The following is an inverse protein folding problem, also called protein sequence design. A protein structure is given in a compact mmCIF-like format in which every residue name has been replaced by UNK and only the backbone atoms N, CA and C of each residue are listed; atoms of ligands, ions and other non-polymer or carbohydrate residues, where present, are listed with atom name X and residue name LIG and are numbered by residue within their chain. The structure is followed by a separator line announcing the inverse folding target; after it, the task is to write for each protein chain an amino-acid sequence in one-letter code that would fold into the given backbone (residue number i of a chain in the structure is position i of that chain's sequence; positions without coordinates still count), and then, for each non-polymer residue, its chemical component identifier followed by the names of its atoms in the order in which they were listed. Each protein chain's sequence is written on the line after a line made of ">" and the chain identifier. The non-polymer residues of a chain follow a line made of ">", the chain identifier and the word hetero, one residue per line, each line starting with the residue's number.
data_IF_323370464039
#
_entry.id   IF_323370464039
#
_cell.length_a   1.000
_cell.length_b   1.000
_cell.length_c   1.000
_cell.angle_alpha   90.00
_cell.angle_beta   90.00
_cell.angle_gamma   90.00
#
_symmetry.space_group_name_H-M   'P 1'
#
loop_
_entity.id
_entity.type
_entity.pdbx_description
1 polymer ?
#
# COMPACT_ATOMS: atom_id res chain seq x y z
N UNK A 1 -7.02 -0.24 -56.59
CA UNK A 1 -6.50 -0.41 -55.01
C UNK A 1 -7.85 -1.06 -53.79
N UNK A 2 -8.04 -2.38 -53.49
CA UNK A 2 -9.25 -2.73 -52.44
C UNK A 2 -9.23 -1.66 -51.03
N UNK A 3 -9.76 -0.95 -50.78
CA UNK A 3 -10.29 0.03 -49.66
C UNK A 3 -10.83 -1.21 -48.29
N UNK A 4 -9.95 -0.75 -47.51
CA UNK A 4 -9.65 -1.54 -46.26
C UNK A 4 -10.95 -1.46 -45.61
N UNK A 5 -11.82 -1.95 -44.88
CA UNK A 5 -13.35 -2.00 -43.81
C UNK A 5 -12.44 -1.65 -42.55
N UNK A 6 -12.03 -0.02 -42.34
CA UNK A 6 -12.34 0.17 -40.87
C UNK A 6 -12.79 -0.34 -40.15
N UNK A 7 -11.70 -1.47 -39.50
CA UNK A 7 -12.02 -2.43 -37.99
C UNK A 7 -13.28 -1.22 -36.97
N UNK A 8 -14.52 -1.20 -36.73
CA UNK A 8 -14.98 -0.53 -35.71
C UNK A 8 -14.67 -0.95 -34.35
N UNK A 9 -14.35 0.84 -33.63
CA UNK A 9 -13.80 0.52 -31.87
C UNK A 9 -14.64 -0.17 -31.29
N UNK A 10 -14.55 -1.26 -30.56
CA UNK A 10 -15.11 -1.59 -29.46
C UNK A 10 -15.23 -1.10 -28.51
N UNK A 11 -16.59 -0.40 -28.22
CA UNK A 11 -16.78 0.59 -27.03
C UNK A 11 -16.90 -0.32 -25.64
N UNK A 12 -15.46 0.37 -25.41
CA UNK A 12 -15.12 -0.33 -23.55
C UNK A 12 -16.16 -0.19 -22.76
N UNK A 13 -17.08 -0.98 -21.80
CA UNK A 13 -17.81 -1.18 -20.81
C UNK A 13 -17.95 0.42 -20.38
N UNK A 14 -18.98 0.73 -20.58
CA UNK A 14 -19.13 2.18 -19.42
C UNK A 14 -19.74 1.60 -18.30
N UNK A 15 -18.82 2.71 -17.27
CA UNK A 15 -18.67 2.35 -15.82
C UNK A 15 -20.32 2.69 -15.53
N UNK A 16 -20.42 1.65 -14.57
CA UNK A 16 -21.56 2.03 -13.82
C UNK A 16 -21.77 2.53 -12.49
N UNK A 17 -22.11 3.53 -12.25
CA UNK A 17 -22.13 3.96 -10.62
C UNK A 17 -23.12 3.22 -10.08
N UNK A 18 -22.09 2.55 -8.49
CA UNK A 18 -23.01 1.95 -7.79
C UNK A 18 -23.67 2.74 -6.92
N UNK A 19 -24.63 2.72 -6.02
CA UNK A 19 -25.07 3.95 -5.20
C UNK A 19 -24.11 3.28 -3.49
N UNK A 20 -23.61 2.01 -3.47
CA UNK A 20 -22.87 1.19 -1.90
C UNK A 20 -21.67 1.21 -2.34
N UNK A 21 -20.85 0.71 -1.90
CA UNK A 21 -19.58 0.11 -2.08
C UNK A 21 -19.85 -1.27 -2.42
N UNK A 22 -19.17 -2.09 -2.95
CA UNK A 22 -19.18 -3.76 -3.37
C UNK A 22 -17.53 -4.00 -2.75
N UNK A 23 -17.69 -4.91 -2.16
CA UNK A 23 -15.76 -5.21 -1.90
C UNK A 23 -15.62 -6.81 -2.43
N UNK A 24 -16.56 -7.80 -2.00
CA UNK A 24 -16.27 -8.79 -2.28
C UNK A 24 -17.30 -9.36 -3.50
N UNK A 25 -17.15 -10.78 -3.89
CA UNK A 25 -18.28 -11.49 -4.60
C UNK A 25 -19.08 -12.34 -3.94
N UNK A 26 -20.37 -12.35 -3.32
CA UNK A 26 -21.57 -12.48 -2.91
C UNK A 26 -21.40 -13.98 -2.93
N UNK A 27 -20.96 -14.53 -4.08
CA UNK A 27 -20.56 -16.24 -4.04
C UNK A 27 -19.35 -16.33 -5.05
N UNK A 28 -18.84 -17.39 -4.23
CA UNK A 28 -17.41 -18.16 -4.74
C UNK A 28 -17.50 -18.12 -6.11
N UNK A 29 -16.33 -17.64 -6.73
CA UNK A 29 -15.85 -18.35 -7.85
C UNK A 29 -14.77 -19.22 -7.61
N UNK A 30 -14.57 -20.40 -9.11
CA UNK A 30 -13.42 -21.20 -9.59
C UNK A 30 -12.35 -20.35 -9.39
N UNK A 31 -11.11 -20.82 -8.68
CA UNK A 31 -9.75 -20.19 -8.72
C UNK A 31 -9.33 -20.26 -10.12
N UNK A 32 -8.48 -18.67 -10.85
CA UNK A 32 -7.98 -18.53 -11.70
C UNK A 32 -6.69 -19.56 -11.69
N UNK A 33 -6.53 -19.87 -12.83
CA UNK A 33 -5.90 -20.94 -13.41
C UNK A 33 -4.81 -19.98 -14.32
N UNK A 34 -4.83 -18.94 -14.83
CA UNK A 34 -4.06 -18.16 -15.75
C UNK A 34 -4.74 -16.96 -16.06
N UNK A 35 -3.82 -15.98 -16.37
CA UNK A 35 -4.42 -14.37 -16.74
C UNK A 35 -5.32 -14.44 -18.01
N UNK A 36 -6.40 -13.75 -18.32
CA UNK A 36 -7.45 -13.42 -19.27
C UNK A 36 -6.42 -12.81 -20.32
N UNK A 37 -5.63 -11.40 -19.96
CA UNK A 37 -4.74 -10.57 -21.12
C UNK A 37 -3.55 -11.26 -21.03
N UNK A 38 -2.77 -11.73 -22.29
CA UNK A 38 -1.65 -11.54 -22.64
C UNK A 38 -0.78 -10.80 -21.82
N UNK A 39 0.47 -11.24 -21.55
CA UNK A 39 1.18 -10.37 -20.55
C UNK A 39 2.73 -10.54 -21.47
N UNK A 40 2.72 -9.83 -22.40
CA UNK A 40 4.13 -9.34 -23.37
C UNK A 40 5.55 -9.07 -22.36
N UNK A 41 6.56 -9.11 -22.73
CA UNK A 41 8.30 -8.81 -22.06
C UNK A 41 8.01 -7.15 -22.39
N UNK A 42 7.81 -6.57 -21.05
CA UNK A 42 8.26 -5.20 -21.28
C UNK A 42 9.45 -5.06 -21.33
N UNK A 43 10.78 -5.39 -21.44
CA UNK A 43 11.87 -5.04 -21.47
C UNK A 43 12.38 -4.26 -22.83
N UNK A 44 11.42 -3.81 -23.95
CA UNK A 44 11.37 -3.06 -25.27
C UNK A 44 10.90 -1.93 -24.73
N UNK A 45 9.96 -1.74 -23.71
CA UNK A 45 9.31 -0.49 -23.01
C UNK A 45 10.15 -0.11 -21.94
N UNK A 46 10.86 -0.50 -21.16
CA UNK A 46 11.52 0.30 -19.88
C UNK A 46 12.94 0.52 -20.91
N UNK A 47 12.78 0.03 -22.34
CA UNK A 47 13.78 1.13 -22.58
C UNK A 47 13.41 2.66 -23.42
N UNK A 48 12.28 2.26 -23.32
CA UNK A 48 11.65 3.66 -23.45
C UNK A 48 11.11 4.70 -22.31
N UNK A 49 11.55 4.28 -21.11
CA UNK A 49 11.35 5.15 -19.99
C UNK A 49 12.34 5.89 -19.70
N UNK A 50 12.23 7.39 -18.86
CA UNK A 50 13.24 8.11 -18.88
C UNK A 50 13.37 8.05 -17.15
N UNK A 51 14.60 7.14 -16.51
CA UNK A 51 14.51 6.64 -15.41
C UNK A 51 15.15 7.63 -14.34
N UNK A 52 15.47 9.74 -15.34
CA UNK A 52 15.52 10.27 -13.94
C UNK A 52 14.44 11.64 -14.23
N UNK A 53 13.48 11.01 -14.66
CA UNK A 53 11.87 12.25 -14.18
C UNK A 53 10.98 11.06 -13.11
N UNK A 54 10.92 12.40 -12.41
CA UNK A 54 9.64 12.13 -11.52
C UNK A 54 8.62 12.43 -12.39
N UNK A 55 7.21 12.29 -12.01
CA UNK A 55 5.80 12.34 -12.33
C UNK A 55 5.48 13.34 -12.00
N UNK A 56 4.62 14.47 -12.11
CA UNK A 56 3.54 15.48 -11.50
C UNK A 56 3.18 14.51 -10.55
N UNK A 57 2.54 15.07 -9.31
CA UNK A 57 1.67 14.69 -8.14
C UNK A 57 0.20 15.42 -8.22
N UNK A 58 -0.76 14.71 -8.76
CA UNK A 58 -2.00 14.84 -8.72
C UNK A 58 -2.92 16.21 -7.27
N UNK A 59 -3.47 17.35 -7.87
CA UNK A 59 -3.70 18.22 -6.59
C UNK A 59 -5.22 16.70 -6.20
N UNK A 60 -5.15 16.76 -4.49
CA UNK A 60 -6.29 16.10 -3.94
C UNK A 60 -7.42 16.49 -4.41
N UNK A 61 -8.75 15.84 -4.48
CA UNK A 61 -10.30 16.48 -4.73
C UNK A 61 -10.69 17.06 -4.02
N UNK A 62 -11.51 18.17 -3.70
CA UNK A 62 -12.12 18.84 -2.35
C UNK A 62 -13.18 17.78 -1.76
N UNK A 63 -13.21 16.60 -2.06
CA UNK A 63 -14.26 15.55 -1.37
C UNK A 63 -13.40 14.89 -0.36
N UNK A 64 -14.39 14.58 0.55
CA UNK A 64 -13.88 14.41 2.40
C UNK A 64 -14.32 15.29 3.08
N UNK A 65 -13.70 14.23 4.48
CA UNK A 65 -13.73 15.25 5.61
C UNK A 65 -12.47 16.24 5.81
N UNK A 66 -11.72 16.04 4.99
CA UNK A 66 -10.39 16.46 5.10
C UNK A 66 -10.04 17.99 4.67
N UNK A 67 -8.88 18.96 4.58
CA UNK A 67 -8.67 20.04 3.76
C UNK A 67 -7.80 19.73 2.65
N UNK A 68 -7.76 20.44 1.89
CA UNK A 68 -6.83 20.57 0.39
C UNK A 68 -4.98 20.31 0.98
N UNK A 69 -5.01 20.51 1.89
CA UNK A 69 -3.75 20.14 2.73
C UNK A 69 -3.52 19.30 3.35
N UNK A 70 -4.85 18.74 4.14
CA UNK A 70 -4.65 17.18 4.34
C UNK A 70 -6.38 16.59 3.83
N UNK A 71 -5.52 15.60 2.73
CA UNK A 71 -7.39 15.29 2.54
C UNK A 71 -7.37 13.74 3.23
N UNK A 72 -8.49 13.96 3.92
CA UNK A 72 -8.67 12.73 4.69
C UNK A 72 -9.53 11.85 4.16
N UNK A 73 -10.09 10.60 4.61
CA UNK A 73 -11.09 9.67 3.95
C UNK A 73 -11.07 8.67 5.34
N UNK A 74 -12.32 8.72 6.30
CA UNK A 74 -12.39 8.12 6.90
C UNK A 74 -12.66 6.60 6.80
N UNK A 75 -12.78 5.80 7.32
CA UNK A 75 -13.41 4.47 7.21
C UNK A 75 -14.53 4.21 7.47
N UNK A 76 -15.77 5.28 7.49
CA UNK A 76 -16.64 5.30 8.00
C UNK A 76 -17.71 5.50 6.17
N UNK A 77 -16.77 6.66 5.60
CA UNK A 77 -17.20 6.89 4.32
C UNK A 77 -16.70 5.40 3.28
N UNK A 78 -15.57 4.87 3.58
CA UNK A 78 -15.05 3.65 2.62
C UNK A 78 -16.33 2.90 2.38
N UNK A 79 -16.92 2.66 3.72
CA UNK A 79 -18.07 1.53 3.96
C UNK A 79 -19.59 1.95 3.59
N UNK A 80 -19.45 3.39 2.89
CA UNK A 80 -20.89 4.05 2.76
C UNK A 80 -22.11 3.61 3.98
N UNK A 81 -22.96 3.68 3.42
CA UNK A 81 -24.23 3.60 3.91
C UNK A 81 -23.98 2.41 5.69
N UNK A 82 -23.19 1.28 5.26
CA UNK A 82 -22.63 0.67 6.39
C UNK A 82 -21.64 1.30 7.24
N UNK A 83 -20.52 2.27 7.30
CA UNK A 83 -20.18 3.00 7.72
C UNK A 83 -20.18 3.17 9.44
N UNK A 84 -21.04 3.73 9.42
CA UNK A 84 -21.60 4.05 11.21
C UNK A 84 -21.61 3.08 11.75
N UNK A 85 -22.39 1.50 11.33
CA UNK A 85 -22.14 0.38 11.98
C UNK A 85 -21.37 -0.02 12.10
N UNK A 86 -20.40 -0.20 10.98
CA UNK A 86 -18.31 -1.24 11.30
C UNK A 86 -17.75 0.15 12.30
N UNK A 87 -18.22 1.54 12.03
CA UNK A 87 -17.11 1.90 12.86
C UNK A 87 -17.68 1.68 14.51
N UNK A 88 -19.07 1.91 14.74
CA UNK A 88 -19.86 1.64 15.79
C UNK A 88 -19.18 -0.11 16.82
N UNK A 89 -19.19 -1.01 15.49
CA UNK A 89 -18.79 -2.03 15.88
C UNK A 89 -17.32 -2.32 15.90
N UNK A 90 -16.54 -1.93 15.45
CA UNK A 90 -14.42 -2.03 15.75
C UNK A 90 -14.38 -1.00 17.34
N UNK A 91 -15.18 0.33 17.71
CA UNK A 91 -15.16 0.72 18.91
C UNK A 91 -15.93 -0.14 19.50
N UNK A 92 -16.67 -1.40 19.72
CA UNK A 92 -17.09 -1.66 21.13
C UNK A 92 -16.07 -3.09 20.69
N UNK A 93 -15.94 -3.10 19.85
CA UNK A 93 -14.75 -4.60 19.75
C UNK A 93 -13.53 -4.30 20.68
N UNK A 94 -13.11 -2.94 20.81
CA UNK A 94 -12.33 -2.03 21.22
C UNK A 94 -10.52 -2.22 20.15
N UNK A 95 -10.68 -2.76 19.74
CA UNK A 95 -9.40 -3.02 18.43
C UNK A 95 -9.99 -2.71 16.83
N UNK A 96 -9.00 -2.59 16.06
CA UNK A 96 -9.37 -2.63 14.69
C UNK A 96 -8.10 -3.50 14.20
N UNK A 97 -8.41 -4.63 13.64
CA UNK A 97 -7.31 -5.37 12.46
C UNK A 97 -7.13 -5.21 11.11
N UNK A 98 -6.25 -4.93 10.66
CA UNK A 98 -6.04 -4.55 9.25
C UNK A 98 -5.08 -5.39 8.40
N UNK A 99 -5.45 -5.40 6.83
CA UNK A 99 -3.94 -5.88 6.13
C UNK A 99 -2.93 -5.31 5.71
N UNK A 100 -2.04 -5.37 4.97
CA UNK A 100 -0.93 -4.36 4.72
C UNK A 100 0.10 -4.98 4.20
N UNK A 101 0.21 -5.08 2.83
CA UNK A 101 0.78 -5.21 1.97
C UNK A 101 1.21 -4.87 0.74
N UNK A 102 2.21 -4.48 -0.13
CA UNK A 102 2.67 -3.97 -1.40
C UNK A 102 3.30 -5.01 -2.58
N UNK A 103 3.46 -4.82 -3.71
CA UNK A 103 3.77 -5.00 -4.53
C UNK A 103 3.25 -6.51 -4.90
N UNK A 104 1.82 -6.77 -5.21
CA UNK A 104 1.10 -7.99 -5.51
C UNK A 104 0.53 -7.88 -6.77
N UNK A 105 0.75 -7.57 -7.53
CA UNK A 105 0.74 -7.68 -9.35
C UNK A 105 1.94 -8.45 -10.02
N UNK A 106 1.35 -10.37 -9.76
CA UNK A 106 2.29 -11.15 -10.50
C UNK A 106 1.91 -10.47 -12.32
N UNK A 107 3.43 -10.75 -12.52
CA UNK A 107 3.32 -10.57 -14.12
C UNK A 107 3.47 -12.26 -14.70
N UNK A 108 3.71 -13.36 -13.95
CA UNK A 108 3.64 -14.82 -14.59
C UNK A 108 2.23 -15.67 -14.38
N UNK A 109 1.73 -15.10 -13.53
CA UNK A 109 0.16 -16.02 -13.63
C UNK A 109 -0.01 -15.43 -12.25
N UNK A 110 -1.70 -15.63 -11.98
CA UNK A 110 -2.01 -15.62 -10.77
C UNK A 110 -1.94 -16.54 -8.74
N UNK A 111 -0.92 -17.64 -9.36
CA UNK A 111 -0.82 -18.70 -8.64
C UNK A 111 -0.05 -17.60 -7.11
N UNK A 112 0.89 -17.08 -6.95
CA UNK A 112 1.54 -16.39 -6.15
C UNK A 112 0.58 -15.41 -5.25
N UNK A 113 -0.10 -14.48 -5.96
CA UNK A 113 -0.86 -13.68 -5.77
C UNK A 113 -2.01 -14.19 -4.98
N UNK A 114 -2.61 -14.83 -5.57
CA UNK A 114 -3.86 -15.69 -4.90
C UNK A 114 -3.49 -16.68 -3.83
N UNK A 115 -2.23 -16.83 -3.52
CA UNK A 115 -1.61 -17.85 -2.36
C UNK A 115 -1.54 -16.65 -1.12
N UNK A 116 -1.25 -15.57 -1.40
CA UNK A 116 -1.47 -14.23 -0.10
C UNK A 116 -2.77 -13.96 0.01
N UNK A 117 -3.68 -13.78 -1.21
CA UNK A 117 -4.65 -13.48 -1.16
C UNK A 117 -5.82 -14.37 -0.48
N UNK A 118 -5.59 -15.33 -0.82
CA UNK A 118 -6.41 -16.36 -0.03
C UNK A 118 -5.85 -16.84 1.69
N UNK A 119 -4.35 -16.45 2.10
CA UNK A 119 -4.36 -16.53 3.36
C UNK A 119 -4.94 -15.46 4.07
N UNK A 120 -5.16 -13.99 3.54
CA UNK A 120 -6.12 -13.01 4.09
C UNK A 120 -6.98 -13.05 4.26
N UNK A 121 -8.16 -13.90 2.89
CA UNK A 121 -9.20 -14.56 3.16
C UNK A 121 -9.67 -15.14 4.48
N UNK A 122 -9.09 -16.11 4.63
CA UNK A 122 -9.30 -17.23 5.72
C UNK A 122 -8.91 -16.49 6.89
N UNK A 123 -8.40 -15.00 7.36
CA UNK A 123 -8.60 -14.27 8.35
C UNK A 123 -9.90 -13.75 8.80
N UNK A 124 -10.89 -13.49 8.07
CA UNK A 124 -12.27 -13.25 8.40
C UNK A 124 -13.07 -14.37 9.21
N UNK A 125 -12.90 -15.54 8.90
CA UNK A 125 -12.96 -16.81 9.77
C UNK A 125 -12.18 -16.75 11.13
N UNK A 126 -12.63 -15.73 11.85
CA UNK A 126 -12.07 -15.93 13.45
C UNK A 126 -13.78 -16.13 14.31
N UNK A 127 -13.23 -16.89 15.16
CA UNK A 127 -14.10 -17.18 16.53
C UNK A 127 -14.35 -15.57 17.40
N UNK A 128 -12.88 -15.06 17.55
CA UNK A 128 -13.67 -13.57 18.07
C UNK A 128 -13.64 -12.52 16.86
N UNK A 129 -14.71 -12.31 16.99
CA UNK A 129 -15.18 -10.95 15.69
C UNK A 129 -14.43 -10.23 16.10
N UNK A 130 -13.59 -9.80 17.06
CA UNK A 130 -12.93 -8.41 17.16
C UNK A 130 -11.26 -8.45 16.44
N UNK A 131 -11.50 -9.89 15.99
CA UNK A 131 -9.87 -9.95 15.15
C UNK A 131 -10.07 -10.33 13.81
N UNK A 132 -11.58 -9.62 13.28
CA UNK A 132 -12.17 -10.26 12.31
C UNK A 132 -11.29 -8.82 11.14
N UNK A 133 -10.86 -8.78 10.37
CA UNK A 133 -10.20 -7.90 9.45
C UNK A 133 -10.95 -6.57 9.20
N UNK A 134 -10.77 -5.27 9.35
CA UNK A 134 -11.74 -4.76 8.70
C UNK A 134 -11.67 -3.68 7.17
N UNK A 135 -9.96 -3.76 7.10
CA UNK A 135 -9.59 -3.28 5.42
C UNK A 135 -8.43 -3.70 5.46
N UNK A 136 -8.28 -4.12 3.90
CA UNK A 136 -6.68 -4.12 3.47
C UNK A 136 -6.10 -2.67 2.80
N UNK A 137 -4.57 -2.38 3.66
CA UNK A 137 -4.08 -1.07 3.05
C UNK A 137 -2.63 -1.87 2.27
N UNK A 138 -3.35 -1.50 0.60
CA UNK A 138 -2.13 -1.47 -0.39
C UNK A 138 -1.15 -0.50 -0.39
N UNK A 139 0.24 -1.29 -0.38
CA UNK A 139 1.54 -0.26 -0.30
C UNK A 139 1.72 0.21 -1.52
N UNK A 140 0.75 -0.06 -2.53
CA UNK A 140 1.40 0.32 -3.79
C UNK A 140 1.94 -0.77 -4.59
N UNK A 141 2.72 -0.67 -5.95
CA UNK A 141 2.57 -1.40 -7.00
C UNK A 141 1.55 -2.45 -7.42
N UNK A 142 0.26 -2.42 -7.34
CA UNK A 142 -0.98 -3.09 -7.68
C UNK A 142 -0.78 -4.07 -8.97
N UNK A 143 -0.20 -3.27 -9.80
CA UNK A 143 -0.31 -3.44 -11.19
C UNK A 143 1.00 -3.31 -12.26
N UNK A 144 1.74 -4.25 -11.83
CA UNK A 144 3.09 -4.42 -12.89
C UNK A 144 2.63 -4.42 -14.58
N UNK A 145 3.72 -3.59 -15.27
CA UNK A 145 3.07 -3.22 -16.45
C UNK A 145 2.45 -2.01 -16.40
N UNK A 146 3.67 -1.18 -15.83
CA UNK A 146 2.95 0.61 -16.03
C UNK A 146 1.94 1.10 -15.59
N UNK A 147 1.54 -0.07 -14.77
CA UNK A 147 -0.30 0.21 -14.43
C UNK A 147 -1.16 0.47 -14.73
N UNK A 148 -1.00 -0.01 -16.35
CA UNK A 148 -1.94 -0.33 -17.58
C UNK A 148 -3.10 -0.83 -17.03
N UNK A 149 -4.08 -0.51 -17.34
CA UNK A 149 -5.72 -0.50 -16.64
C UNK A 149 -5.88 -1.44 -17.45
N UNK A 150 -5.45 -2.08 -19.04
CA UNK A 150 -5.59 -3.87 -19.43
C UNK A 150 -5.74 -4.64 -18.42
N UNK A 151 -4.67 -4.82 -17.12
CA UNK A 151 -3.57 -5.78 -16.82
C UNK A 151 -4.18 -5.71 -15.27
N UNK A 152 -5.23 -4.86 -14.48
CA UNK A 152 -6.07 -4.29 -13.40
C UNK A 152 -7.16 -5.86 -13.36
N UNK A 153 -7.62 -6.51 -14.38
CA UNK A 153 -8.84 -7.61 -14.31
C UNK A 153 -7.82 -9.03 -13.60
N UNK A 154 -6.69 -9.05 -14.06
CA UNK A 154 -5.96 -10.22 -13.29
C UNK A 154 -4.97 -10.00 -12.50
N UNK A 155 -4.49 -8.79 -12.15
CA UNK A 155 -3.64 -8.73 -11.67
C UNK A 155 -4.06 -7.51 -9.73
N UNK A 156 -5.35 -7.30 -10.07
CA UNK A 156 -6.33 -6.45 -8.89
C UNK A 156 -7.49 -7.39 -8.51
N UNK A 157 -8.00 -6.97 -9.37
CA UNK A 157 -9.90 -7.80 -9.52
C UNK A 157 -10.12 -9.02 -8.98
N UNK A 158 -9.60 -9.58 -10.23
CA UNK A 158 -9.52 -11.48 -9.79
C UNK A 158 -8.69 -12.03 -8.92
N UNK A 159 -8.02 -11.48 -8.43
CA UNK A 159 -6.81 -11.81 -7.32
C UNK A 159 -7.39 -11.90 -6.06
N UNK A 160 -8.16 -11.00 -5.81
CA UNK A 160 -8.86 -9.84 -4.32
C UNK A 160 -10.61 -10.51 -5.07
N UNK A 161 -11.21 -10.93 -6.00
CA UNK A 161 -12.41 -11.38 -6.02
C UNK A 161 -13.41 -11.88 -4.46
N UNK A 162 -12.84 -12.50 -4.02
CA UNK A 162 -13.37 -12.73 -2.81
C UNK A 162 -12.61 -12.23 -1.27
N UNK A 163 -11.73 -11.15 -1.22
CA UNK A 163 -11.73 -10.89 -0.43
C UNK A 163 -12.42 -9.76 0.54
N UNK A 164 -13.01 -9.78 0.95
CA UNK A 164 -14.63 -9.07 1.66
C UNK A 164 -14.47 -8.21 1.97
N UNK A 165 -13.37 -7.20 2.12
CA UNK A 165 -13.05 -5.90 3.31
C UNK A 165 -12.34 -4.37 1.50
N UNK A 166 -13.28 -3.50 2.24
CA UNK A 166 -12.42 -2.62 1.37
C UNK A 166 -11.15 -2.75 1.31
N UNK A 167 -10.24 -2.37 -0.37
CA UNK A 167 -8.47 -2.33 -0.17
C UNK A 167 -8.21 -0.93 -0.58
N UNK A 168 -7.59 -0.40 0.16
CA UNK A 168 -7.43 1.06 0.29
C UNK A 168 -6.01 1.43 -0.14
N UNK A 169 -5.64 2.07 -1.33
CA UNK A 169 -3.98 2.14 -1.63
C UNK A 169 -3.36 3.29 -1.70
N UNK A 170 -1.74 3.01 -1.32
CA UNK A 170 -1.09 4.75 -1.65
C UNK A 170 -0.54 3.50 -3.49
N UNK A 171 -0.10 4.59 -4.21
CA UNK A 171 0.40 3.92 -5.43
C UNK A 171 2.49 3.94 -4.97
N UNK A 172 2.66 3.02 -5.81
CA UNK A 172 4.18 2.68 -6.09
C UNK A 172 4.21 3.08 -7.53
N UNK A 173 5.78 3.04 -7.64
CA UNK A 173 6.62 3.18 -8.80
C UNK A 173 5.82 2.96 -10.23
N UNK A 174 5.35 1.66 -10.10
CA UNK A 174 4.75 0.70 -10.76
C UNK A 174 3.36 1.34 -11.20
N UNK A 175 2.58 1.76 -10.59
CA UNK A 175 1.36 2.35 -10.94
C UNK A 175 1.43 3.94 -11.80
N UNK A 176 2.61 4.37 -11.65
CA UNK A 176 3.05 6.23 -11.84
C UNK A 176 3.58 5.79 -13.34
N UNK A 177 4.36 4.99 -13.23
CA UNK A 177 5.39 4.85 -14.22
C UNK A 177 4.55 5.05 -15.93
N UNK A 178 5.30 5.75 -16.82
CA UNK A 178 4.94 6.14 -17.80
C UNK A 178 6.11 5.87 -19.01
N UNK A 179 6.37 5.43 -20.45
CA UNK A 179 7.26 5.31 -20.95
C UNK A 179 6.84 6.36 -22.16
N UNK A 180 7.65 6.46 -23.45
CA UNK A 180 7.85 7.33 -24.51
C UNK A 180 7.18 6.67 -25.71
N UNK A 181 5.89 7.57 -25.56
CA UNK A 181 4.83 7.32 -26.57
C UNK A 181 3.89 6.41 -26.19
N UNK A 182 3.81 6.43 -24.60
CA UNK A 182 2.82 5.87 -23.89
C UNK A 182 1.24 7.00 -24.24
N UNK A 183 -0.11 6.44 -24.28
CA UNK A 183 -1.11 6.87 -24.73
C UNK A 183 -1.76 7.15 -23.11
N UNK A 184 -1.56 6.74 -22.22
CA UNK A 184 -2.11 7.13 -21.05
C UNK A 184 -1.06 7.83 -20.27
N UNK A 185 -1.93 9.06 -19.29
CA UNK A 185 -1.19 9.63 -18.09
C UNK A 185 -0.39 9.01 -17.15
N UNK A 186 0.48 9.41 -16.33
CA UNK A 186 0.81 8.79 -15.22
C UNK A 186 -0.29 8.74 -14.42
N UNK A 187 -0.40 7.40 -13.56
CA UNK A 187 -1.52 7.33 -12.65
C UNK A 187 -2.86 7.10 -13.14
N UNK A 188 -2.82 7.06 -14.34
CA UNK A 188 -4.36 6.93 -15.16
C UNK A 188 -5.14 5.86 -14.38
N UNK A 189 -4.98 4.80 -14.76
CA UNK A 189 -5.88 3.79 -13.77
C UNK A 189 -5.92 3.69 -12.28
N UNK A 190 -4.30 3.88 -11.48
CA UNK A 190 -5.19 3.77 -9.97
C UNK A 190 -5.89 4.67 -9.73
N UNK A 191 -5.89 6.09 -10.75
CA UNK A 191 -7.13 7.33 -9.97
C UNK A 191 -8.33 6.93 -10.53
N UNK A 192 -8.54 6.15 -11.15
CA UNK A 192 -9.93 5.31 -11.75
C UNK A 192 -10.35 4.47 -11.12
N UNK A 193 -9.64 3.68 -9.98
CA UNK A 193 -9.49 2.29 -8.77
C UNK A 193 -9.41 2.68 -7.93
N UNK A 194 -9.34 3.79 -7.29
CA UNK A 194 -8.73 3.61 -6.10
C UNK A 194 -8.80 4.98 -5.80
N UNK A 195 -8.83 6.18 -6.38
CA UNK A 195 -9.36 7.33 -5.89
C UNK A 195 -10.50 7.73 -6.71
N UNK A 196 -11.52 7.38 -6.81
CA UNK A 196 -12.86 7.22 -7.84
C UNK A 196 -13.17 8.55 -7.13
N UNK A 197 -14.02 9.07 -7.70
CA UNK A 197 -14.83 10.41 -7.07
C UNK A 197 -16.73 9.33 -6.20
N UNK A 198 -16.89 9.01 -6.61
CA UNK A 198 -17.39 7.60 -5.62
C UNK A 198 -17.84 6.13 -6.00
N UNK A 199 -18.42 5.20 -5.40
CA UNK A 199 -17.99 3.84 -5.85
C UNK A 199 -18.96 3.70 -6.87
N UNK A 200 -17.79 2.62 -7.55
CA UNK A 200 -18.28 2.71 -9.27
C UNK A 200 -17.35 1.54 -9.54
N UNK A 201 -18.39 0.44 -10.60
CA UNK A 201 -17.82 -0.36 -11.15
C UNK A 201 -17.48 -0.24 -12.59
N UNK A 202 -15.63 0.35 -12.51
CA UNK A 202 -14.94 0.58 -13.69
C UNK A 202 -14.66 -0.57 -14.17
N UNK A 203 -14.39 -0.76 -15.35
CA UNK A 203 -14.08 -1.22 -16.87
C UNK A 203 -13.49 -2.37 -16.54
N UNK A 204 -11.84 -1.95 -15.96
CA UNK A 204 -10.94 -2.94 -15.30
C UNK A 204 -11.99 -4.03 -14.21
N UNK A 205 -12.60 -4.21 -13.94
CA UNK A 205 -13.13 -5.19 -13.03
C UNK A 205 -14.11 -5.80 -13.85
N UNK A 206 -14.52 -5.88 -14.92
CA UNK A 206 -14.84 -6.57 -16.19
C UNK A 206 -16.21 -7.32 -15.31
N UNK A 207 -16.40 -8.62 -15.16
CA UNK A 207 -17.46 -9.56 -14.77
C UNK A 207 -17.66 -9.35 -13.44
N UNK A 208 -16.33 -8.71 -12.52
CA UNK A 208 -16.88 -8.26 -11.46
C UNK A 208 -17.26 -7.49 -10.32
N UNK A 209 -17.90 -7.62 -9.24
CA UNK A 209 -18.95 -6.67 -8.04
C UNK A 209 -18.05 -5.58 -7.58
N UNK A 210 -16.71 -6.01 -7.69
CA UNK A 210 -15.92 -5.08 -6.77
C UNK A 210 -16.06 -3.77 -7.13
N UNK A 211 -16.17 -2.53 -6.44
CA UNK A 211 -15.80 -1.37 -6.63
C UNK A 211 -14.67 -0.45 -6.78
N UNK A 212 -14.81 0.84 -7.54
CA UNK A 212 -13.32 1.39 -7.31
C UNK A 212 -13.45 2.17 -5.73
N UNK A 213 -12.27 2.62 -4.72
CA UNK A 213 -12.27 3.08 -3.67
C UNK A 213 -12.14 4.85 -4.30
N UNK A 214 -12.94 5.37 -3.16
CA UNK A 214 -12.94 6.54 -2.97
C UNK A 214 -11.98 7.95 -2.44
N UNK A 215 -10.27 7.28 -2.64
CA UNK A 215 -9.33 8.38 -1.84
C UNK A 215 -9.45 9.51 -2.54
N UNK A 216 -9.58 10.56 -1.68
CA UNK A 216 -9.38 11.89 -1.78
C UNK A 216 -7.83 12.20 -2.56
N UNK A 217 -6.89 11.43 -3.13
CA UNK A 217 -5.43 11.67 -3.86
C UNK A 217 -4.72 10.19 -3.41
N UNK A 218 -3.72 10.29 -4.24
CA UNK A 218 -2.95 9.66 -3.97
C UNK A 218 -1.78 9.55 -2.78
N UNK A 219 -2.08 10.39 -1.88
CA UNK A 219 -1.48 11.02 -0.29
C UNK A 219 -2.74 11.12 0.08
N UNK A 220 -2.78 10.75 1.52
CA UNK A 220 -3.95 11.05 2.40
C UNK A 220 -4.04 10.71 3.54
N UNK A 221 -4.70 11.38 4.40
CA UNK A 221 -4.78 10.77 5.82
C UNK A 221 -6.22 9.39 5.86
N UNK A 222 -5.82 8.58 5.96
CA UNK A 222 -6.95 7.12 6.65
C UNK A 222 -7.86 7.15 8.26
N UNK A 223 -8.44 7.79 8.53
CA UNK A 223 -9.13 7.60 9.97
C UNK A 223 -9.92 6.76 9.89
N UNK A 224 -9.53 5.66 11.20
CA UNK A 224 -10.02 4.38 11.93
C UNK A 224 -10.49 4.87 13.26
N UNK A 225 -11.35 4.13 13.91
CA UNK A 225 -10.81 4.06 15.24
C UNK A 225 -9.66 3.29 16.07
N UNK A 226 -9.38 4.23 16.28
CA UNK A 226 -7.49 3.68 16.89
C UNK A 226 -6.29 3.46 15.92
N UNK A 227 -6.60 4.04 14.79
CA UNK A 227 -5.45 3.99 14.10
C UNK A 227 -5.71 5.22 12.64
N UNK A 228 -4.80 6.35 12.62
CA UNK A 228 -4.54 7.29 11.93
C UNK A 228 -3.82 6.53 11.02
N UNK A 229 -3.67 6.23 9.47
CA UNK A 229 -2.20 5.84 8.44
C UNK A 229 -2.21 7.16 7.41
N UNK A 230 -1.13 7.87 7.35
CA UNK A 230 -0.52 8.98 6.57
C UNK A 230 0.32 8.22 5.24
N UNK A 231 -1.04 8.03 4.41
CA UNK A 231 -0.36 7.85 3.28
C UNK A 231 0.30 8.52 2.41
N UNK A 232 1.86 8.71 1.95
CA UNK A 232 2.80 9.49 0.76
C UNK A 232 2.57 8.31 -0.81
N UNK A 233 3.03 9.13 -1.85
CA UNK A 233 3.12 8.80 -3.10
C UNK A 233 4.57 9.26 -3.60
N UNK A 234 5.39 8.49 -3.68
CA UNK A 234 6.78 8.46 -3.12
C UNK A 234 7.41 8.46 -4.53
N UNK A 235 6.64 8.35 -5.91
CA UNK A 235 6.94 8.85 -7.55
C UNK A 235 7.79 7.53 -7.67
N UNK A 236 7.64 7.34 -8.85
CA UNK A 236 7.93 6.49 -10.08
C UNK A 236 9.46 6.35 -10.48
N UNK A 237 10.49 6.41 -9.88
CA UNK A 237 11.40 6.56 -10.05
C UNK A 237 11.85 4.79 -9.53
N UNK A 238 12.72 3.97 -10.19
CA UNK A 238 13.01 2.68 -9.44
C UNK A 238 13.56 2.60 -8.27
N UNK A 239 14.56 3.53 -7.81
CA UNK A 239 14.90 3.90 -6.48
C UNK A 239 15.71 5.52 -6.63
N UNK A 240 15.78 6.55 -5.79
CA UNK A 240 15.02 6.13 -4.42
C UNK A 240 14.05 6.98 -4.67
N UNK A 241 12.43 6.77 -3.57
CA UNK A 241 11.38 7.44 -3.48
C UNK A 241 11.59 8.84 -3.17
N UNK A 242 10.33 9.59 -3.62
CA UNK A 242 10.85 11.23 -4.24
C UNK A 242 9.75 11.81 -3.62
N UNK A 243 8.75 12.26 -2.53
CA UNK A 243 8.04 13.15 -2.25
C UNK A 243 7.68 14.55 -2.43
N UNK A 244 8.57 15.44 -2.93
CA UNK A 244 9.07 16.66 -2.53
C UNK A 244 9.58 17.19 -3.99
N UNK A 245 9.59 18.63 -4.39
CA UNK A 245 10.41 19.59 -4.93
C UNK A 245 12.12 19.45 -4.50
N UNK A 246 12.34 18.94 -3.95
CA UNK A 246 13.62 18.58 -3.15
C UNK A 246 14.54 20.26 -3.12
N UNK A 247 13.66 20.91 -2.70
CA UNK A 247 14.67 22.60 -2.76
C UNK A 247 14.36 22.82 -4.25
N UNK A 248 13.31 22.21 -4.91
CA UNK A 248 13.01 22.85 -6.28
C UNK A 248 14.42 22.58 -7.91
N UNK A 249 15.14 21.22 -7.11
CA UNK A 249 15.54 20.45 -7.92
C UNK A 249 15.48 19.93 -9.08
N UNK A 250 13.87 19.25 -8.42
CA UNK A 250 12.68 18.70 -9.33
C UNK A 250 11.32 19.51 -9.65
N UNK A 251 11.65 20.41 -10.74
CA UNK A 251 10.75 21.32 -11.03
C UNK A 251 8.91 20.38 -11.47
N UNK A 252 9.19 19.14 -11.63
CA UNK A 252 7.92 19.02 -12.28
C UNK A 252 7.25 18.62 -10.45
N UNK A 253 7.48 18.75 -9.48
CA UNK A 253 7.12 18.49 -8.22
C UNK A 253 6.82 19.72 -7.55
N UNK A 254 6.21 20.01 -6.42
CA UNK A 254 6.05 20.71 -5.23
C UNK A 254 6.54 20.20 -3.74
N UNK A 255 6.14 21.03 -2.54
CA UNK A 255 6.23 20.47 -1.13
C UNK A 255 4.98 20.09 -1.03
N UNK A 256 3.88 20.10 -1.58
CA UNK A 256 2.38 19.54 -1.46
C UNK A 256 2.36 18.26 -0.33
N UNK A 257 3.15 17.37 -0.51
CA UNK A 257 3.06 16.06 0.39
C UNK A 257 4.13 16.48 1.91
N UNK A 258 5.30 17.46 2.11
CA UNK A 258 5.84 17.75 3.05
C UNK A 258 4.86 18.59 4.10
N UNK A 259 4.00 19.58 3.10
CA UNK A 259 3.03 20.18 3.94
C UNK A 259 1.75 19.51 4.40
N UNK A 260 1.05 18.66 3.79
CA UNK A 260 0.40 17.36 4.28
C UNK A 260 1.03 17.11 5.11
N UNK A 261 2.12 15.99 5.76
CA UNK A 261 2.54 15.00 6.39
C UNK A 261 2.90 16.46 7.41
N UNK A 262 3.45 17.56 7.81
CA UNK A 262 3.56 18.01 8.38
C UNK A 262 2.32 18.73 9.39
N UNK A 263 0.96 19.05 8.33
CA UNK A 263 -0.07 19.34 9.02
C UNK A 263 -0.63 18.37 9.73
N UNK A 264 -0.59 17.10 9.39
CA UNK A 264 -1.14 15.81 9.82
C UNK A 264 -0.73 15.47 11.29
N UNK A 265 0.44 15.26 11.23
CA UNK A 265 1.59 15.13 12.43
C UNK A 265 0.94 16.48 13.49
N UNK A 266 1.04 17.80 12.96
CA UNK A 266 0.78 19.08 13.38
C UNK A 266 -0.77 18.85 14.72
N UNK A 267 -1.83 17.88 13.64
CA UNK A 267 -3.07 17.81 14.11
C UNK A 267 -2.99 16.79 15.15
N UNK A 268 -2.24 15.51 15.00
CA UNK A 268 -2.43 14.73 15.97
C UNK A 268 -1.69 15.24 17.13
N UNK A 269 -0.70 15.71 17.28
CA UNK A 269 -0.52 16.35 18.66
C UNK A 269 -1.42 17.07 19.44
N UNK A 270 -1.78 18.48 18.01
CA UNK A 270 -3.24 19.33 18.70
C UNK A 270 -4.18 18.56 19.25
N UNK A 271 -4.75 17.65 18.96
CA UNK A 271 -5.90 16.82 19.44
C UNK A 271 -5.14 16.04 20.56
N UNK A 272 -4.06 15.93 20.78
CA UNK A 272 -3.82 14.55 21.65
C UNK A 272 -3.97 13.36 21.43
N UNK A 273 -3.97 12.98 20.03
CA UNK A 273 -4.18 11.50 19.70
C UNK A 273 -4.05 10.54 19.95
N UNK A 274 -5.02 9.54 20.55
CA UNK A 274 -4.44 8.59 21.30
C UNK A 274 -4.32 7.30 20.97
N UNK A 275 -4.85 7.30 19.87
CA UNK A 275 -4.51 6.02 18.74
C UNK A 275 -3.46 6.17 18.06
N UNK A 276 -2.96 4.67 17.42
CA UNK A 276 -1.56 4.34 16.55
C UNK A 276 -1.35 5.61 15.28
N UNK A 277 -0.67 6.06 15.04
CA UNK A 277 -0.16 6.66 13.66
C UNK A 277 0.99 5.80 12.96
N UNK A 278 0.46 6.01 11.99
CA UNK A 278 1.40 5.06 10.84
C UNK A 278 1.81 5.71 9.65
N UNK A 279 2.76 6.16 9.50
CA UNK A 279 3.29 6.41 8.28
C UNK A 279 3.37 5.30 6.97
N UNK A 280 2.63 5.42 5.69
CA UNK A 280 3.09 4.66 4.50
C UNK A 280 3.56 5.68 3.46
N UNK A 281 4.44 4.73 3.01
CA UNK A 281 4.87 4.88 1.54
C UNK A 281 5.37 3.79 0.65
N UNK A 282 5.69 3.33 -0.20
CA UNK A 282 5.75 2.45 -0.61
C UNK A 282 7.32 2.51 -0.95
N UNK A 283 7.89 3.49 -1.24
CA UNK A 283 9.24 2.73 -1.30
C UNK A 283 10.49 3.57 0.22
N UNK A 284 10.70 1.95 0.75
CA UNK A 284 11.17 1.80 1.46
C UNK A 284 12.50 3.25 2.25
N UNK A 285 12.54 3.85 3.61
CA UNK A 285 13.51 4.51 4.03
C UNK A 285 14.84 3.68 4.13
N UNK A 286 14.53 2.38 4.56
CA UNK A 286 15.43 1.21 4.77
C UNK A 286 15.22 0.06 4.09
N UNK A 287 16.38 -0.19 3.21
CA UNK A 287 16.14 -1.95 2.70
C UNK A 287 17.69 -2.57 2.73
N UNK A 288 17.62 -3.67 3.23
CA UNK A 288 18.67 -4.84 3.16
C UNK A 288 18.85 -5.71 1.78
N UNK A 289 17.49 -5.26 0.75
CA UNK A 289 17.38 -5.99 -0.86
C UNK A 289 18.94 -6.28 -1.60
N UNK A 290 18.93 -6.90 -2.62
CA UNK A 290 19.87 -7.23 -3.53
C UNK A 290 19.45 -6.36 -4.32
N UNK A 291 17.76 -5.89 -5.33
CA UNK A 291 17.70 -5.32 -6.59
C UNK A 291 16.96 -3.63 -6.27
N UNK A 292 17.04 -3.43 -4.81
CA UNK A 292 16.57 -1.92 -4.53
C UNK A 292 17.84 -1.24 -3.32
N UNK A 293 17.27 0.01 -3.31
CA UNK A 293 18.02 0.84 -2.48
C UNK A 293 17.52 1.82 -1.82
N UNK A 294 17.42 2.50 0.08
CA UNK A 294 16.53 3.11 0.91
C UNK A 294 16.57 4.46 0.07
N UNK A 295 15.51 4.74 0.66
CA UNK A 295 15.75 6.37 0.80
C UNK A 295 16.13 7.57 1.59
N UNK A 296 17.22 7.80 1.53
CA UNK A 296 17.33 8.56 2.91
C UNK A 296 17.36 9.81 2.88
N UNK A 297 17.20 10.56 1.64
CA UNK A 297 17.29 11.88 1.42
C UNK A 297 15.18 11.65 1.74
N UNK A 298 14.24 11.06 1.54
CA UNK A 298 13.09 10.68 1.53
C UNK A 298 12.80 10.90 3.15
N UNK A 299 13.55 9.75 3.78
CA UNK A 299 13.48 10.11 5.18
C UNK A 299 13.70 11.03 5.72
N UNK A 300 15.09 11.93 5.65
CA UNK A 300 15.88 13.20 5.85
C UNK A 300 14.28 14.39 5.77
N UNK A 301 13.52 13.93 4.77
CA UNK A 301 12.36 14.90 4.97
C UNK A 301 10.96 14.53 5.43
N UNK A 302 11.03 13.97 5.72
CA UNK A 302 10.04 12.72 7.02
C UNK A 302 10.64 13.02 8.10
N UNK A 303 11.29 13.46 8.81
CA UNK A 303 12.46 13.67 10.23
C UNK A 303 12.25 14.87 10.34
N UNK A 304 12.51 15.63 9.18
CA UNK A 304 11.91 17.40 9.26
C UNK A 304 10.72 17.56 9.27
N UNK A 305 9.64 16.87 8.66
CA UNK A 305 7.89 17.04 9.04
C UNK A 305 7.86 16.73 10.50
N UNK A 306 8.59 15.46 10.87
CA UNK A 306 8.02 14.35 12.27
C UNK A 306 8.66 15.51 13.39
N UNK A 307 9.85 16.60 13.12
CA UNK A 307 10.51 17.50 14.14
C UNK A 307 9.68 18.94 14.21
N UNK A 308 9.17 19.42 13.07
CA UNK A 308 8.47 20.58 12.92
C UNK A 308 7.24 20.30 13.42
N UNK A 309 6.51 18.96 13.64
CA UNK A 309 5.58 18.84 13.94
C UNK A 309 5.29 18.67 16.01
N UNK A 310 6.56 18.29 15.85
CA UNK A 310 7.06 17.62 17.38
C UNK A 310 6.14 16.31 17.92
N UNK A 311 5.80 15.67 16.82
CA UNK A 311 5.12 14.28 17.13
C UNK A 311 5.66 13.10 16.22
N UNK A 312 6.44 12.33 16.37
CA UNK A 312 6.95 11.11 15.59
C UNK A 312 5.79 9.66 15.76
N UNK A 313 5.23 8.86 14.05
CA UNK A 313 4.89 8.42 14.26
C UNK A 313 4.87 6.72 14.94
N UNK A 314 4.22 6.16 14.97
CA UNK A 314 4.58 4.77 16.22
C UNK A 314 4.75 3.37 15.37
N UNK A 315 4.88 3.34 13.75
CA UNK A 315 5.53 2.60 12.92
C UNK A 315 5.44 3.51 11.40
N UNK A 316 6.24 2.66 10.54
CA UNK A 316 6.73 2.98 9.36
C UNK A 316 6.70 2.00 8.33
N UNK A 317 5.10 1.81 7.84
CA UNK A 317 5.25 0.59 6.74
C UNK A 317 5.65 1.17 4.92
N UNK A 318 6.21 0.25 4.19
CA UNK A 318 6.89 0.09 2.76
C UNK A 318 6.40 -1.31 2.08
N UNK A 319 6.60 -0.92 0.86
CA UNK A 319 6.39 -2.37 0.02
C UNK A 319 7.83 -2.47 -1.01
N UNK A 320 8.08 -2.05 -2.52
CA UNK A 320 8.93 -1.97 -2.96
C UNK A 320 9.89 -3.05 -3.02
N UNK A 321 11.14 -3.64 -2.09
CA UNK A 321 11.99 -4.27 -1.86
C UNK A 321 10.45 -5.76 -1.89
N UNK A 322 10.74 -6.93 -2.49
CA UNK A 322 10.00 -8.04 -2.84
C UNK A 322 10.61 -9.04 -2.02
N UNK A 323 10.39 -8.83 -0.64
CA UNK A 323 10.51 -9.39 0.76
C UNK A 323 10.23 -9.10 1.84
N UNK A 324 10.02 -9.73 3.09
CA UNK A 324 9.92 -8.65 4.59
C UNK A 324 11.43 -8.21 5.33
N UNK A 325 11.07 -7.15 5.32
CA UNK A 325 11.93 -6.84 6.71
C UNK A 325 11.34 -6.23 7.48
N UNK A 326 11.95 -6.24 8.84
CA UNK A 326 11.67 -5.49 10.09
C UNK A 326 12.98 -4.88 10.38
N UNK A 327 13.08 -3.69 10.98
CA UNK A 327 14.13 -2.26 11.81
C UNK A 327 13.46 -2.02 12.53
N UNK A 328 14.61 -1.46 13.58
CA UNK A 328 13.83 -0.86 14.89
C UNK A 328 14.67 0.35 14.61
N UNK A 329 14.26 1.48 14.60
CA UNK A 329 15.01 3.04 14.38
C UNK A 329 14.98 3.57 15.88
N UNK A 330 15.81 4.45 16.68
CA UNK A 330 16.10 5.16 17.72
C UNK A 330 16.25 6.78 17.31
N UNK A 331 15.48 7.47 17.43
CA UNK A 331 15.24 8.76 16.84
C UNK A 331 14.46 9.40 17.74
N UNK A 332 14.87 10.85 18.17
CA UNK A 332 14.50 11.59 19.26
C UNK A 332 14.15 11.32 20.73
N UNK A 333 14.71 10.39 20.65
CA UNK A 333 14.49 9.12 22.26
C UNK A 333 13.39 8.50 22.24
N UNK A 334 13.20 7.71 21.08
CA UNK A 334 12.19 7.13 20.74
C UNK A 334 12.66 6.25 20.01
N UNK A 335 11.77 4.92 20.20
CA UNK A 335 12.25 3.44 19.03
C UNK A 335 10.82 3.39 18.22
N UNK A 336 11.35 3.62 16.78
CA UNK A 336 10.34 3.32 15.51
C UNK A 336 10.86 2.09 14.67
N UNK A 337 9.49 1.34 15.30
CA UNK A 337 9.36 0.26 14.02
C UNK A 337 9.40 0.59 12.59
N UNK A 338 10.33 0.16 11.62
CA UNK A 338 10.37 0.14 10.08
C UNK A 338 9.86 -1.03 8.82
N UNK A 339 8.87 -1.17 8.86
CA UNK A 339 8.69 -2.75 8.04
C UNK A 339 8.69 -2.32 6.50
N UNK A 340 9.17 -3.17 5.96
CA UNK A 340 8.98 -3.58 4.59
C UNK A 340 8.17 -4.69 4.18
N UNK A 341 7.35 -4.68 3.35
CA UNK A 341 6.09 -5.98 3.10
C UNK A 341 5.45 -5.79 1.42
N UNK A 342 6.79 -6.07 0.84
CA UNK A 342 6.36 -5.62 -0.93
C UNK A 342 6.77 -7.53 -0.99
N UNK A 343 6.49 -8.68 -0.38
CA UNK A 343 6.19 -9.51 -1.07
C UNK A 343 4.87 -10.22 -1.15
N UNK A 344 3.94 -9.44 -1.46
CA UNK A 344 2.93 -9.58 -1.87
C UNK A 344 2.02 -10.82 -3.05
N UNK A 345 3.49 -11.13 -3.68
CA UNK A 345 3.23 -12.22 -4.85
C UNK A 345 3.73 -11.97 -5.54
N UNK A 346 4.71 -10.17 -5.98
CA UNK A 346 5.21 -10.42 -7.09
C UNK A 346 6.98 -10.73 -7.01
N UNK A 347 7.37 -11.28 -8.16
CA UNK A 347 8.95 -11.66 -8.02
C UNK A 347 9.78 -11.53 -6.62
N UNK A 348 9.90 -12.40 -5.82
CA UNK A 348 10.77 -12.29 -4.44
C UNK A 348 12.48 -11.74 -5.03
N UNK A 349 12.79 -10.98 -4.25
CA UNK A 349 14.25 -10.85 -4.03
C UNK A 349 15.16 -11.06 -3.04
N UNK A 350 16.34 -11.46 -3.11
CA UNK A 350 16.81 -11.60 -1.50
C UNK A 350 17.48 -10.81 -1.13
N UNK A 351 17.45 -10.78 0.60
CA UNK A 351 18.62 -9.72 1.16
C UNK A 351 20.31 -10.16 0.78
N UNK A 352 21.07 -9.20 0.87
CA UNK A 352 22.36 -8.90 0.61
C UNK A 352 22.60 -10.06 1.76
N UNK A 353 23.79 -10.59 1.43
CA UNK A 353 24.73 -11.34 2.04
C UNK A 353 25.69 -10.42 2.76
N UNK A 354 26.47 -11.20 3.95
CA UNK A 354 27.34 -10.17 4.91
C UNK A 354 29.14 -10.21 4.02
N UNK A 355 29.83 -9.95 4.46
CA UNK A 355 31.03 -9.87 3.80
C UNK A 355 31.90 -11.34 3.55
N UNK A 356 31.08 -12.45 3.66
CA UNK A 356 31.38 -13.92 3.73
C UNK A 356 30.59 -14.54 2.80
N UNK A 357 29.48 -13.57 2.17
CA UNK A 357 28.74 -14.37 1.25
C UNK A 357 27.51 -15.18 2.26
N UNK A 358 27.32 -14.69 3.57
CA UNK A 358 26.69 -15.87 4.27
C UNK A 358 24.90 -14.84 4.59
N UNK A 359 23.84 -15.46 4.58
CA UNK A 359 22.38 -14.96 5.19
C UNK A 359 23.13 -14.12 6.26
N UNK A 360 22.57 -12.95 6.59
CA UNK A 360 22.70 -12.23 7.48
C UNK A 360 21.78 -12.78 8.87
N UNK A 361 22.37 -12.98 10.09
CA UNK A 361 21.97 -13.09 11.20
C UNK A 361 21.44 -12.01 11.42
N UNK A 362 20.16 -11.58 11.83
CA UNK A 362 19.30 -10.44 12.70
C UNK A 362 19.00 -11.00 14.52
N UNK A 363 19.37 -10.08 15.13
CA UNK A 363 19.42 -8.60 15.21
C UNK A 363 20.62 -7.90 14.78
N UNK A 364 20.56 -7.20 13.27
CA UNK A 364 22.02 -6.64 12.88
C UNK A 364 22.44 -5.27 13.23
N UNK A 365 23.10 -4.56 13.92
CA UNK A 365 23.25 -3.39 14.26
C UNK A 365 23.48 -2.69 12.47
N UNK A 366 22.92 -1.81 12.33
CA UNK A 366 23.32 -1.61 10.87
C UNK A 366 24.08 0.14 11.25
N UNK A 367 23.89 0.46 11.86
CA UNK A 367 24.35 1.92 12.82
C UNK A 367 23.54 2.11 14.43
N UNK A 368 24.56 2.75 15.27
CA UNK A 368 24.55 2.98 16.41
C UNK A 368 22.90 3.30 16.96
N UNK A 369 22.31 3.91 15.84
CA UNK A 369 20.55 4.30 15.25
C UNK A 369 19.40 3.52 15.16
N UNK A 370 20.39 2.46 14.35
CA UNK A 370 19.38 1.37 12.69
C UNK A 370 19.54 0.06 13.55
N UNK A 371 18.85 -0.82 13.57
CA UNK A 371 19.18 -2.24 14.00
C UNK A 371 17.86 -2.73 12.60
N UNK A 372 18.38 -3.92 12.32
CA UNK A 372 17.61 -4.81 11.29
C UNK A 372 17.13 -6.20 11.71
N UNK A 373 16.25 -6.38 12.64
CA UNK A 373 15.81 -6.92 13.68
C UNK A 373 15.24 -8.28 13.13
N UNK A 374 14.24 -8.74 11.89
CA UNK A 374 14.28 -9.64 11.44
C UNK A 374 13.82 -9.55 9.52
N UNK A 375 13.70 -10.60 9.17
CA UNK A 375 13.51 -10.70 7.70
C UNK A 375 12.55 -11.81 6.79
N UNK A 376 11.95 -11.94 5.92
CA UNK A 376 12.06 -13.62 5.32
C UNK A 376 11.84 -12.92 3.42
N UNK A 377 13.05 -13.52 2.97
CA UNK A 377 13.15 -13.35 1.24
C UNK A 377 13.22 -14.72 0.57
N UNK A 378 12.00 -15.56 1.09
CA UNK A 378 12.21 -16.83 1.05
C UNK A 378 10.75 -17.26 0.45
N UNK A 379 10.12 -16.27 0.86
CA UNK A 379 7.82 -16.77 1.11
C UNK A 379 7.45 -15.07 0.61
N UNK A 380 6.50 -15.67 0.30
CA UNK A 380 5.29 -14.24 0.01
C UNK A 380 4.68 -14.54 1.47
N UNK A 381 4.24 -13.13 1.52
CA UNK A 381 3.33 -12.81 2.95
C UNK A 381 2.71 -11.44 2.90
N UNK A 382 2.41 -11.30 4.59
CA UNK A 382 1.37 -9.74 4.17
C UNK A 382 1.14 -9.71 5.55
N UNK A 383 1.51 -8.26 6.37
CA UNK A 383 1.10 -7.53 7.33
C UNK A 383 0.04 -7.79 8.02
N UNK A 384 -0.47 -8.76 9.11
CA UNK A 384 -1.59 -8.17 10.01
C UNK A 384 -1.38 -7.36 10.88
N UNK A 385 -2.34 -6.27 10.85
CA UNK A 385 -2.32 -4.84 11.73
C UNK A 385 -3.43 -4.97 13.23
N UNK A 386 -3.05 -5.06 14.20
CA UNK A 386 -3.87 -5.02 15.28
C UNK A 386 -3.72 -3.89 16.43
N UNK A 387 -4.76 -2.80 16.27
CA UNK A 387 -4.08 -1.81 17.25
C UNK A 387 -5.37 -1.23 18.17
N UNK A 388 -5.58 -1.50 19.21
CA UNK A 388 -6.96 -1.01 20.82
C UNK A 388 -5.87 0.08 20.85
N UNK A 389 -6.70 0.98 22.07
CA UNK A 389 -6.37 2.18 22.82
C UNK A 389 -5.32 1.73 23.75
N UNK A 390 -4.17 0.97 23.69
CA UNK A 390 -2.99 0.77 24.39
C UNK A 390 -1.85 1.20 23.64
N UNK A 391 -2.00 -0.49 22.77
CA UNK A 391 -0.87 -0.66 21.45
C UNK A 391 -0.98 -0.92 20.17
N UNK A 392 -0.30 -0.61 19.20
CA UNK A 392 -0.40 -1.32 18.13
C UNK A 392 0.59 -2.40 17.66
N UNK A 393 0.15 -3.78 17.20
CA UNK A 393 0.97 -5.07 17.31
C UNK A 393 0.85 -5.39 15.77
N UNK A 394 1.89 -5.55 15.19
CA UNK A 394 2.30 -5.77 13.66
C UNK A 394 2.31 -7.22 13.69
N UNK A 395 1.78 -7.99 13.05
CA UNK A 395 2.42 -9.46 13.01
C UNK A 395 2.60 -9.96 11.10
N UNK A 396 3.87 -10.45 10.91
CA UNK A 396 3.88 -10.87 9.37
C UNK A 396 3.51 -12.10 9.19
N UNK A 397 2.79 -12.81 8.64
CA UNK A 397 2.59 -13.85 8.38
C UNK A 397 2.70 -13.97 6.53
N UNK A 398 3.59 -15.62 6.95
CA UNK A 398 4.22 -16.24 5.59
C UNK A 398 2.65 -16.91 4.76
N UNK A 399 2.24 -16.62 3.89
CA UNK A 399 1.56 -17.15 2.80
C UNK A 399 1.70 -18.62 2.89
N UNK A 400 3.11 -19.33 2.60
CA UNK A 400 3.52 -20.83 2.93
C UNK A 400 2.52 -21.43 4.10
N UNK A 401 2.36 -20.96 5.15
CA UNK A 401 1.59 -21.44 6.48
C UNK A 401 0.28 -22.29 5.86
N UNK A 402 0.05 -21.81 5.13
CA UNK A 402 -1.54 -22.06 4.61
C UNK A 402 -2.39 -21.12 4.89
N UNK A 403 -3.58 -21.51 4.72
CA UNK A 403 -5.15 -20.79 5.35
C UNK A 403 -5.30 -21.21 6.70
N UNK A 404 -4.97 -22.19 7.71
CA UNK A 404 -5.62 -22.60 9.12
C UNK A 404 -4.37 -21.81 10.04
N UNK A 405 -3.15 -21.87 9.62
CA UNK A 405 -1.99 -21.23 10.55
C UNK A 405 -2.52 -19.61 10.58
N UNK A 406 -2.35 -19.65 12.29
CA UNK A 406 -2.47 -17.81 12.67
C UNK A 406 -1.75 -17.36 13.36
N UNK A 407 -0.41 -18.70 13.78
CA UNK A 407 0.51 -17.83 14.51
C UNK A 407 1.54 -16.95 13.60
N UNK A 408 1.50 -15.96 14.20
CA UNK A 408 2.83 -14.98 12.94
C UNK A 408 4.33 -15.31 12.88
N UNK A 409 4.77 -15.77 11.73
CA UNK A 409 6.31 -15.53 11.86
C UNK A 409 7.25 -14.55 12.42
N UNK A 410 6.74 -13.69 12.48
CA UNK A 410 7.58 -12.28 13.22
C UNK A 410 6.74 -11.28 13.48
N UNK A 411 7.29 -10.64 14.83
CA UNK A 411 5.88 -9.58 15.55
C UNK A 411 6.58 -8.32 15.72
N UNK A 412 6.06 -7.47 15.93
CA UNK A 412 6.30 -6.28 16.64
C UNK A 412 5.19 -5.16 17.64
N UNK A 413 5.39 -4.97 19.04
CA UNK A 413 4.29 -4.30 19.47
C UNK A 413 4.80 -2.84 19.91
N UNK A 414 4.59 -1.86 19.87
CA UNK A 414 4.22 -0.64 20.17
C UNK A 414 3.74 -0.46 21.20
N UNK A 415 4.08 0.04 22.15
CA UNK A 415 2.71 0.54 23.83
C UNK A 415 2.59 2.25 23.41
N UNK A 416 1.52 2.75 22.95
CA UNK A 416 1.56 3.94 22.37
C UNK A 416 1.66 5.19 23.18
N UNK A 417 1.31 4.81 24.75
CA UNK A 417 1.70 5.54 25.65
C UNK A 417 3.64 5.92 25.63
N UNK A 418 4.25 4.99 26.17
CA UNK A 418 5.51 4.80 26.43
C UNK A 418 6.36 4.34 25.05
N UNK A 419 5.76 4.34 24.33
CA UNK A 419 6.26 4.07 23.38
C UNK A 419 7.68 2.71 23.25
N UNK A 420 7.84 1.87 24.13
CA UNK A 420 8.43 1.11 24.65
C UNK A 420 8.06 -0.08 23.05
N UNK A 421 9.03 -0.80 22.84
CA UNK A 421 8.89 -1.78 21.99
C UNK A 421 8.92 -3.40 22.66
N UNK A 422 8.20 -4.39 22.15
CA UNK A 422 7.73 -5.64 22.84
C UNK A 422 7.18 -7.05 21.91
#
# INVERSE_FOLDING_TARGET
>A
MPSHPRRKAIRAPRATAAAQPVFGQPQLSPDPSSFVKPHPSDSGLYRRTNNKLVQPVPEPRSAGSGTTVEPVLTLAEVYGDAGPAKVAAIEKAGQVVFHCVGDTGSVKGPETQSLVADKMVSDFNEVNRANVPSFFFHLGDVVYSFGEGKYYYDQFYEPYRDYPGPIIAIPGNHDGLVYGGDSAPTLDAFLRNFCAPAPVRTAEAGGLLRTAMIAPSVYFTLESPFVRILGLYSNVLEDPGIISSEGGTRPQLDDRQLNYLTAALKRCKQEKYAGAVILAVHHPPFTGGVNHSGSPRMLEEMDKCCEAAGFWPHAVVSGHAHNYQRYTRSVAGLQVPYLVAGDGGHGLARIRTDVYGQPVRTPYPVTSTLSFDSYDDTKYGYLRVIVNAQKIRIEYHTAADGTTMKTPDDQITVDLKTRVLS
#
